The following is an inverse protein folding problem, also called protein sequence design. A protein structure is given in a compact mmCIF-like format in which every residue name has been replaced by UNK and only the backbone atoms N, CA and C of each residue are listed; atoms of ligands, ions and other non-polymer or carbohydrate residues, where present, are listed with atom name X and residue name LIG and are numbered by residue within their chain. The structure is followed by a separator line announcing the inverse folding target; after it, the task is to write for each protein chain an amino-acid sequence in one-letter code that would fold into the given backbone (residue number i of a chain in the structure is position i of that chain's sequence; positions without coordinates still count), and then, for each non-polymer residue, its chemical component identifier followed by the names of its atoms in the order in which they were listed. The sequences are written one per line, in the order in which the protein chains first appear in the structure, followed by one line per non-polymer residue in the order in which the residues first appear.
data_IF_234873325206
#
_entry.id   IF_234873325206
#
_cell.length_a   1.000
_cell.length_b   1.000
_cell.length_c   1.000
_cell.angle_alpha   90.00
_cell.angle_beta   90.00
_cell.angle_gamma   90.00
#
_symmetry.space_group_name_H-M   'P 1'
#
loop_
_entity.id
_entity.type
_entity.pdbx_description
1 polymer ?
#
# COMPACT_ATOMS: atom_id res chain seq x y z
N UNK A 1 0.78 16.80 23.95
CA UNK A 1 0.39 16.50 22.58
C UNK A 1 0.90 15.30 22.20
N UNK A 2 0.25 13.98 22.72
CA UNK A 2 0.60 12.51 22.27
C UNK A 2 0.97 12.92 20.96
N UNK A 3 2.44 12.24 20.06
CA UNK A 3 2.66 12.84 18.55
C UNK A 3 1.86 11.67 18.19
N UNK A 4 1.09 11.32 17.71
CA UNK A 4 -0.14 10.82 16.44
C UNK A 4 1.66 9.83 15.61
N UNK A 5 1.25 8.54 15.43
CA UNK A 5 2.09 7.52 14.77
C UNK A 5 2.02 7.72 13.21
N UNK A 6 3.34 7.92 12.73
CA UNK A 6 2.89 8.26 11.19
C UNK A 6 3.31 6.33 10.31
N UNK A 7 2.82 6.50 9.03
CA UNK A 7 2.59 4.81 8.48
C UNK A 7 3.90 4.33 8.79
N UNK A 8 5.10 5.17 8.67
CA UNK A 8 6.63 4.91 8.50
C UNK A 8 6.72 3.49 10.11
N UNK A 9 5.80 4.47 10.85
CA UNK A 9 5.95 3.79 12.29
C UNK A 9 5.37 2.13 12.81
N UNK A 10 3.88 2.30 12.30
CA UNK A 10 2.98 1.52 12.04
C UNK A 10 3.71 0.33 11.30
N UNK A 11 4.41 0.68 10.31
CA UNK A 11 5.43 -0.45 9.17
C UNK A 11 6.44 -0.64 10.06
N UNK A 12 7.17 -0.06 10.60
CA UNK A 12 8.48 -0.55 11.65
C UNK A 12 7.60 -1.50 12.89
N UNK A 13 6.76 -1.31 13.73
CA UNK A 13 6.05 -2.01 14.62
C UNK A 13 5.28 -3.16 13.64
N UNK A 14 4.73 -3.45 12.98
CA UNK A 14 4.79 -4.56 12.18
C UNK A 14 5.68 -5.41 11.97
N UNK A 15 6.43 -4.85 11.17
CA UNK A 15 7.92 -5.74 11.16
C UNK A 15 8.28 -6.28 12.22
N UNK A 16 8.95 -5.96 13.48
CA UNK A 16 8.99 -6.03 14.56
C UNK A 16 8.57 -7.40 14.40
N UNK A 17 7.13 -6.78 15.27
CA UNK A 17 6.01 -8.58 15.67
C UNK A 17 6.37 -9.57 14.49
N UNK A 18 6.08 -9.44 13.14
CA UNK A 18 6.57 -10.27 12.20
C UNK A 18 8.17 -10.96 12.28
N UNK A 19 8.87 -10.39 12.58
CA UNK A 19 10.13 -11.28 12.28
C UNK A 19 10.54 -11.84 13.82
N UNK A 20 9.94 -11.17 15.04
CA UNK A 20 9.75 -12.18 16.35
C UNK A 20 8.97 -13.73 15.82
N UNK A 21 7.76 -13.22 14.96
CA UNK A 21 7.01 -14.60 15.24
C UNK A 21 7.47 -15.50 14.00
N UNK A 22 8.54 -15.19 12.52
CA UNK A 22 8.44 -15.52 11.32
C UNK A 22 9.52 -15.35 11.26
N UNK A 23 10.89 -16.89 11.52
CA UNK A 23 11.98 -16.66 11.59
C UNK A 23 12.44 -16.61 9.87
N UNK A 24 11.43 -16.68 8.70
CA UNK A 24 11.90 -16.69 7.35
C UNK A 24 11.27 -15.27 6.79
N UNK A 25 10.97 -14.17 7.75
CA UNK A 25 10.68 -12.87 7.13
C UNK A 25 12.06 -12.36 7.31
N UNK A 26 13.19 -11.43 6.32
CA UNK A 26 13.68 -10.87 5.69
C UNK A 26 13.16 -9.58 5.04
N UNK A 27 14.23 -8.44 5.34
CA UNK A 27 13.97 -7.06 5.12
C UNK A 27 15.01 -6.51 4.40
N UNK A 28 14.65 -5.95 3.34
CA UNK A 28 15.70 -5.22 2.71
C UNK A 28 15.31 -4.19 2.22
N UNK A 29 16.57 -2.84 1.88
CA UNK A 29 15.96 -1.80 1.98
C UNK A 29 17.40 -1.49 0.57
N UNK A 30 17.49 -0.28 0.26
CA UNK A 30 18.08 0.78 -0.68
C UNK A 30 18.54 1.90 -0.02
N UNK A 31 19.61 2.15 0.82
CA UNK A 31 19.80 3.17 1.40
C UNK A 31 18.87 3.73 2.21
N UNK A 32 17.71 3.20 2.79
CA UNK A 32 16.35 3.75 2.89
C UNK A 32 15.98 3.20 4.55
N UNK A 33 17.20 3.08 5.33
CA UNK A 33 16.72 1.45 6.46
C UNK A 33 15.88 3.11 7.34
N UNK A 34 16.27 3.89 7.71
CA UNK A 34 15.53 5.09 8.85
C UNK A 34 14.14 5.49 7.89
N UNK A 35 14.16 5.93 7.18
CA UNK A 35 13.51 6.79 6.05
C UNK A 35 12.29 5.57 5.87
N UNK A 36 12.54 4.49 6.10
CA UNK A 36 11.33 3.44 5.67
C UNK A 36 10.42 2.87 7.08
N UNK A 37 11.75 2.88 8.22
CA UNK A 37 11.41 2.28 9.58
C UNK A 37 11.67 1.36 9.56
N UNK A 38 12.90 0.60 8.80
CA UNK A 38 13.48 -0.86 8.70
C UNK A 38 14.46 -0.59 10.55
N UNK A 39 14.83 0.12 10.91
CA UNK A 39 15.97 0.43 11.56
C UNK A 39 16.25 -0.54 12.70
N UNK A 40 14.57 -0.25 13.31
CA UNK A 40 14.11 -1.25 14.29
C UNK A 40 14.59 -2.95 14.12
N UNK A 41 14.11 -3.44 12.87
CA UNK A 41 14.37 -4.56 12.58
C UNK A 41 15.89 -5.12 12.54
N UNK A 42 16.54 -4.28 11.81
CA UNK A 42 18.19 -3.87 11.63
C UNK A 42 18.38 -4.51 13.01
N UNK A 43 18.34 -3.40 13.99
CA UNK A 43 19.31 -4.04 15.20
C UNK A 43 18.25 -4.96 15.83
N UNK A 44 17.25 -5.77 16.05
CA UNK A 44 16.73 -6.52 16.74
C UNK A 44 16.93 -8.28 15.68
N UNK A 45 17.08 -7.73 14.55
CA UNK A 45 17.47 -9.19 13.18
C UNK A 45 18.33 -8.71 12.78
N UNK A 46 19.87 -8.69 13.04
CA UNK A 46 21.05 -7.86 12.20
C UNK A 46 21.55 -8.90 11.00
N UNK A 47 21.26 -10.15 11.52
CA UNK A 47 21.26 -11.37 10.13
C UNK A 47 20.29 -11.94 8.91
N UNK A 48 19.35 -11.04 9.13
CA UNK A 48 18.07 -11.07 8.35
C UNK A 48 17.40 -9.86 7.54
N UNK A 49 18.34 -8.59 7.72
CA UNK A 49 18.16 -7.36 7.65
C UNK A 49 19.78 -7.43 6.20
N UNK A 50 19.21 -6.69 5.22
CA UNK A 50 20.00 -6.68 3.82
C UNK A 50 19.71 -5.57 3.77
N UNK A 51 20.69 -4.16 3.92
CA UNK A 51 20.58 -2.90 3.17
C UNK A 51 21.67 -2.81 1.62
N UNK A 52 21.07 -2.77 0.41
CA UNK A 52 22.33 -3.17 -0.29
C UNK A 52 22.85 -1.81 -1.27
N UNK A 53 22.96 -0.33 -0.57
CA UNK A 53 22.66 0.55 -1.20
C UNK A 53 22.09 1.23 -2.09
N UNK A 54 22.09 2.43 -2.65
CA UNK A 54 21.45 2.90 -3.94
C UNK A 54 21.70 1.84 -5.28
N UNK A 55 20.60 0.99 -4.90
CA UNK A 55 20.63 -0.01 -6.08
C UNK A 55 19.02 -0.95 -5.97
N UNK A 56 18.44 -0.27 -6.29
CA UNK A 56 17.00 -0.73 -6.15
C UNK A 56 16.81 -1.93 -6.83
N UNK A 57 17.55 -1.62 -8.27
CA UNK A 57 17.57 -2.82 -9.15
C UNK A 57 18.16 -4.64 -8.67
N UNK A 58 19.14 -3.86 -7.86
CA UNK A 58 19.76 -5.44 -7.22
C UNK A 58 19.02 -5.61 -5.76
N UNK A 59 18.41 -4.43 -5.34
CA UNK A 59 17.45 -5.11 -4.22
C UNK A 59 16.35 -5.89 -4.43
N UNK A 60 15.49 -5.87 -5.77
CA UNK A 60 14.31 -6.32 -6.46
C UNK A 60 14.44 -7.49 -6.65
N UNK A 61 15.93 -8.00 -7.30
CA UNK A 61 16.16 -9.29 -8.15
C UNK A 61 16.92 -10.58 -6.90
N UNK A 62 17.44 -9.50 -5.89
CA UNK A 62 17.68 -10.46 -3.92
C UNK A 62 16.82 -10.75 -3.83
N UNK A 63 15.59 -9.99 -3.54
CA UNK A 63 14.23 -10.43 -3.07
C UNK A 63 13.85 -11.49 -3.77
N UNK A 64 13.90 -11.46 -5.04
CA UNK A 64 12.99 -12.62 -6.02
C UNK A 64 14.22 -14.02 -5.72
N UNK A 65 15.86 -13.97 -5.78
CA UNK A 65 16.29 -14.96 -5.15
C UNK A 65 15.76 -15.49 -3.54
N UNK A 66 15.63 -14.53 -2.99
CA UNK A 66 15.58 -15.29 -1.61
C UNK A 66 13.93 -15.83 -1.19
N UNK A 67 13.06 -15.16 -2.04
CA UNK A 67 11.43 -15.55 -2.19
C UNK A 67 11.72 -17.26 -2.99
N UNK A 68 12.52 -17.43 -4.17
CA UNK A 68 13.07 -18.63 -4.57
C UNK A 68 13.45 -19.93 -3.87
N UNK A 69 14.40 -19.44 -2.91
CA UNK A 69 14.80 -20.02 -1.43
C UNK A 69 14.07 -20.24 -0.23
N UNK A 70 12.54 -19.71 -0.41
CA UNK A 70 11.95 -19.87 0.45
C UNK A 70 11.38 -19.17 1.44
N UNK A 71 12.71 -17.80 1.54
CA UNK A 71 12.06 -16.96 2.15
C UNK A 71 11.27 -16.48 2.03
N UNK A 72 11.14 -15.40 3.19
CA UNK A 72 9.93 -14.05 2.96
C UNK A 72 10.15 -12.94 2.77
N UNK A 73 10.90 -12.38 1.78
CA UNK A 73 11.34 -11.02 1.94
C UNK A 73 10.24 -9.73 1.52
N UNK A 74 10.89 -8.99 2.43
CA UNK A 74 9.98 -7.55 2.51
C UNK A 74 10.93 -6.53 2.16
N UNK A 75 10.69 -5.87 0.75
CA UNK A 75 11.40 -5.21 0.31
C UNK A 75 10.75 -3.17 0.51
N UNK A 76 11.04 -2.54 1.85
CA UNK A 76 10.76 -1.54 1.61
C UNK A 76 11.82 -0.63 1.42
N UNK A 77 10.95 0.86 0.18
CA UNK A 77 11.41 1.72 -0.85
C UNK A 77 10.24 2.64 -1.10
N UNK A 78 11.26 3.60 -1.11
CA UNK A 78 10.10 5.02 -1.48
C UNK A 78 9.54 4.77 -3.26
N UNK A 79 8.12 5.05 -3.06
CA UNK A 79 7.42 5.21 -4.49
C UNK A 79 8.22 5.72 -5.94
N UNK A 80 8.71 6.55 -5.25
CA UNK A 80 9.54 7.28 -6.51
C UNK A 80 10.94 6.76 -6.54
N UNK A 81 11.14 5.84 -5.89
CA UNK A 81 12.51 5.25 -6.53
C UNK A 81 12.51 3.62 -6.72
N UNK A 82 11.40 3.35 -6.71
CA UNK A 82 10.98 2.04 -6.78
C UNK A 82 10.84 1.85 -9.01
N UNK A 83 10.83 2.88 -9.09
CA UNK A 83 10.89 3.36 -10.32
C UNK A 83 11.70 2.52 -11.31
N UNK A 84 12.28 2.73 -10.56
CA UNK A 84 14.10 2.33 -11.29
C UNK A 84 14.79 0.65 -11.35
N UNK A 85 13.30 0.05 -10.60
CA UNK A 85 13.75 -1.69 -10.62
C UNK A 85 12.18 -2.03 -11.81
N UNK A 86 11.57 -0.91 -12.00
CA UNK A 86 10.46 -1.65 -13.13
C UNK A 86 10.49 -3.05 -13.86
N UNK A 87 11.85 -2.70 -14.00
CA UNK A 87 12.52 -3.97 -14.93
C UNK A 87 12.56 -5.53 -14.39
N UNK A 88 13.12 -4.89 -12.92
CA UNK A 88 13.33 -6.50 -12.39
C UNK A 88 11.94 -6.71 -11.56
N UNK A 89 11.07 -6.04 -10.87
CA UNK A 89 9.88 -6.24 -10.76
C UNK A 89 9.19 -6.99 -11.63
N UNK A 90 9.11 -6.40 -12.84
CA UNK A 90 8.20 -7.31 -13.76
C UNK A 90 8.88 -8.54 -14.13
N UNK A 91 10.24 -8.95 -14.58
CA UNK A 91 10.66 -9.93 -15.35
C UNK A 91 11.52 -11.02 -14.46
N UNK A 92 12.08 -10.70 -12.73
CA UNK A 92 12.64 -11.35 -11.84
C UNK A 92 11.82 -11.79 -10.78
N UNK A 93 10.64 -10.72 -10.54
CA UNK A 93 9.76 -11.43 -9.29
C UNK A 93 8.08 -11.56 -10.02
N UNK A 94 7.91 -10.83 -11.20
CA UNK A 94 6.43 -11.22 -11.19
C UNK A 94 6.35 -12.22 -12.16
N UNK A 95 6.89 -12.01 -13.34
CA UNK A 95 7.20 -13.46 -14.13
C UNK A 95 6.86 -14.87 -13.60
N UNK A 96 7.68 -14.89 -12.93
CA UNK A 96 8.30 -15.88 -11.96
C UNK A 96 6.87 -16.41 -10.93
N UNK A 97 6.35 -15.10 -10.65
CA UNK A 97 5.07 -15.13 -9.87
C UNK A 97 5.83 -15.42 -8.23
N UNK A 98 6.91 -15.17 -7.96
CA UNK A 98 7.57 -15.09 -6.49
C UNK A 98 7.01 -14.60 -5.13
N UNK A 99 6.71 -14.78 -4.19
CA UNK A 99 6.60 -13.91 -3.37
C UNK A 99 7.21 -12.96 -2.57
N UNK A 100 7.36 -11.89 -2.98
CA UNK A 100 8.03 -10.86 -2.26
C UNK A 100 6.91 -9.77 -2.58
N UNK A 101 6.76 -9.36 -1.11
CA UNK A 101 6.05 -8.01 -0.84
C UNK A 101 6.91 -6.76 -0.63
N UNK A 102 6.30 -5.77 -1.47
CA UNK A 102 6.86 -4.25 -2.02
C UNK A 102 6.13 -3.37 -0.90
N UNK A 103 6.76 -3.57 -0.17
CA UNK A 103 6.34 -2.00 1.00
C UNK A 103 6.57 -0.75 0.49
N UNK A 104 5.97 -0.02 -0.08
CA UNK A 104 6.03 0.81 -1.08
C UNK A 104 5.42 2.11 0.08
N UNK A 105 6.37 3.02 0.36
CA UNK A 105 6.43 4.18 1.59
C UNK A 105 6.86 5.67 0.51
N UNK A 106 5.89 6.82 1.08
CA UNK A 106 5.91 8.12 0.20
C UNK A 106 5.09 7.91 -1.05
N UNK A 107 4.35 7.06 -1.00
CA UNK A 107 3.16 7.38 -2.55
C UNK A 107 2.44 8.31 -1.94
N UNK A 108 1.73 8.94 -3.33
CA UNK A 108 1.23 10.15 -3.67
C UNK A 108 1.99 11.30 -3.70
N UNK A 109 1.37 12.29 -3.26
CA UNK A 109 2.10 13.68 -2.54
C UNK A 109 2.74 13.42 -1.18
N UNK A 110 4.04 14.16 -1.34
CA UNK A 110 4.83 13.95 -0.15
C UNK A 110 5.39 15.58 0.08
N UNK A 111 5.15 16.61 0.13
CA UNK A 111 5.39 17.78 0.09
C UNK A 111 7.23 17.95 0.52
N UNK A 112 7.31 17.79 1.76
CA UNK A 112 8.84 18.54 2.15
C UNK A 112 10.15 17.71 1.87
N UNK A 113 9.45 16.36 1.11
CA UNK A 113 11.07 15.54 0.61
C UNK A 113 10.75 16.24 -0.80
N UNK A 114 10.58 16.98 -1.36
CA UNK A 114 10.44 17.97 -2.58
C UNK A 114 10.06 17.12 -3.91
N UNK A 115 10.66 18.10 -5.30
CA UNK A 115 10.23 16.95 -6.13
C UNK A 115 10.40 16.08 -6.63
N UNK A 116 11.55 15.30 -6.85
CA UNK A 116 12.41 13.98 -6.75
C UNK A 116 11.97 13.11 -6.20
N UNK A 117 10.90 13.37 -5.16
CA UNK A 117 10.34 12.44 -3.89
C UNK A 117 8.40 12.15 -4.42
N UNK A 118 7.86 12.60 -5.27
CA UNK A 118 6.96 12.34 -5.50
C UNK A 118 6.17 11.13 -5.78
N UNK A 119 5.26 10.55 -5.47
CA UNK A 119 4.92 8.81 -5.59
C UNK A 119 3.51 8.97 -6.00
N UNK A 120 3.83 9.77 -7.57
CA UNK A 120 2.50 10.35 -8.02
C UNK A 120 2.45 9.23 -9.42
N UNK A 121 3.27 8.14 -9.35
CA UNK A 121 3.46 7.42 -11.04
C UNK A 121 3.38 5.85 -10.33
N UNK A 122 3.04 5.66 -9.04
CA UNK A 122 3.20 4.00 -8.80
C UNK A 122 1.84 3.34 -8.81
N UNK A 123 0.47 4.10 -8.94
CA UNK A 123 -0.32 3.68 -9.64
C UNK A 123 -0.16 3.24 -10.81
N UNK A 124 0.17 3.80 -11.85
CA UNK A 124 0.46 3.46 -12.87
C UNK A 124 1.17 2.16 -13.33
N UNK A 125 2.35 2.46 -13.27
CA UNK A 125 3.75 1.56 -13.51
C UNK A 125 3.61 0.57 -13.00
N UNK A 126 3.11 0.37 -11.51
CA UNK A 126 2.89 -0.67 -10.77
C UNK A 126 1.72 -1.90 -11.22
N UNK A 127 0.19 -1.12 -11.66
CA UNK A 127 -1.03 -1.97 -12.19
C UNK A 127 -0.36 -2.37 -13.60
N UNK A 128 0.68 -2.28 -14.39
CA UNK A 128 1.40 -2.69 -15.90
C UNK A 128 1.66 -3.56 -15.85
N UNK A 129 1.94 -3.91 -14.21
CA UNK A 129 3.26 -5.26 -14.31
C UNK A 129 2.05 -6.41 -14.03
N UNK A 130 1.77 -7.95 -14.90
CA UNK A 130 1.31 -8.58 -14.86
C UNK A 130 1.75 -9.80 -13.48
N UNK A 131 0.75 -10.20 -13.11
CA UNK A 131 0.59 -10.81 -11.72
C UNK A 131 1.10 -10.38 -10.19
N UNK A 132 1.49 -9.06 -10.06
CA UNK A 132 1.43 -8.17 -9.24
C UNK A 132 -0.03 -7.96 -8.59
N UNK A 133 -0.34 -8.26 -7.63
CA UNK A 133 -1.07 -7.43 -6.86
C UNK A 133 -0.59 -5.82 -6.08
N UNK A 134 -1.76 -4.97 -5.89
CA UNK A 134 -1.42 -3.59 -5.79
C UNK A 134 -2.43 -3.55 -4.55
N UNK A 135 -2.18 -3.26 -3.44
CA UNK A 135 -2.80 -2.72 -2.11
C UNK A 135 -2.80 -0.96 -1.54
N UNK A 136 -3.75 -0.47 -1.39
CA UNK A 136 -3.38 0.82 -0.45
C UNK A 136 -4.66 1.10 0.93
N UNK A 137 -3.96 0.92 2.14
CA UNK A 137 -4.81 1.45 3.42
C UNK A 137 -5.17 2.36 3.44
N UNK A 138 -6.59 2.68 4.25
CA UNK A 138 -6.98 3.43 4.66
C UNK A 138 -6.93 4.13 5.72
N UNK A 139 -5.65 3.72 6.83
CA UNK A 139 -5.66 3.72 8.12
C UNK A 139 -5.02 2.83 8.52
N UNK A 140 -4.22 3.46 9.51
CA UNK A 140 -3.14 2.65 10.11
C UNK A 140 -3.51 0.90 11.01
N UNK A 141 -4.99 0.59 11.18
CA UNK A 141 -4.80 -0.93 11.41
C UNK A 141 -5.25 -1.15 10.17
N UNK A 142 -5.83 -0.84 8.91
CA UNK A 142 -5.64 -1.82 7.77
C UNK A 142 -3.90 -1.60 6.71
N UNK A 143 -3.24 -1.11 7.48
CA UNK A 143 -1.78 -1.44 6.74
C UNK A 143 -1.32 -2.04 7.45
N UNK A 144 -1.43 -2.52 8.84
CA UNK A 144 -1.43 -3.59 9.69
C UNK A 144 -1.69 -4.93 9.23
N UNK A 145 -3.29 -4.89 9.24
CA UNK A 145 -3.63 -6.27 8.56
C UNK A 145 -3.49 -6.77 7.00
N UNK A 146 -2.98 -5.59 5.82
CA UNK A 146 -2.67 -5.76 4.58
C UNK A 146 -1.24 -6.76 4.99
N UNK A 147 -0.13 -5.94 5.65
CA UNK A 147 1.06 -6.72 5.90
C UNK A 147 0.88 -8.05 6.47
N UNK A 148 -0.12 -8.27 7.20
CA UNK A 148 -0.09 -9.37 7.63
C UNK A 148 -0.82 -10.75 6.65
N UNK A 149 -1.90 -10.18 5.46
CA UNK A 149 -2.31 -10.98 4.71
C UNK A 149 -1.34 -10.97 3.18
N UNK A 150 -0.68 -9.95 3.06
CA UNK A 150 0.65 -9.95 2.08
C UNK A 150 1.90 -11.55 2.79
N UNK A 151 2.18 -11.06 3.91
CA UNK A 151 3.01 -12.47 4.38
C UNK A 151 2.39 -13.63 4.26
N UNK A 152 1.03 -13.90 3.83
CA UNK A 152 0.40 -15.90 3.90
C UNK A 152 0.24 -15.50 2.05
N UNK A 153 0.41 -14.38 1.13
CA UNK A 153 -0.04 -14.39 0.30
C UNK A 153 1.50 -15.13 -0.96
N UNK A 154 0.57 -15.79 -1.70
CA UNK A 154 1.40 -16.65 -2.57
C UNK A 154 2.31 -16.12 -3.88
N UNK A 155 2.24 -14.73 -3.92
CA UNK A 155 2.71 -14.22 -5.44
C UNK A 155 3.09 -12.85 -4.85
N UNK A 156 3.51 -12.10 -5.74
CA UNK A 156 3.86 -10.57 -5.67
C UNK A 156 2.86 -9.74 -5.24
N UNK A 157 3.53 -9.26 -3.98
CA UNK A 157 2.55 -7.68 -3.77
C UNK A 157 2.85 -6.65 -3.01
N UNK A 158 2.14 -5.27 -3.60
CA UNK A 158 2.53 -4.31 -3.24
C UNK A 158 1.44 -3.64 -2.40
N UNK A 159 2.34 -3.15 -1.37
CA UNK A 159 1.18 -2.50 -0.37
C UNK A 159 1.99 -0.70 0.21
N UNK A 160 0.80 -0.50 -1.12
CA UNK A 160 1.43 1.08 -0.94
C UNK A 160 0.69 2.07 -0.49
N UNK A 161 1.73 3.37 0.82
CA UNK A 161 0.89 4.10 1.26
C UNK A 161 1.74 5.52 1.47
N UNK A 162 1.04 6.58 2.43
CA UNK A 162 1.74 8.03 2.20
C UNK A 162 2.50 8.09 3.29
N UNK A 163 3.87 9.25 3.02
CA UNK A 163 4.35 9.79 4.13
C UNK A 163 3.62 10.43 4.55
N UNK A 164 3.60 10.68 6.52
CA UNK A 164 3.64 11.22 7.49
C UNK A 164 2.36 10.98 8.48
N UNK A 165 0.98 11.34 9.13
CA UNK A 165 0.33 10.73 10.13
C UNK A 165 -0.21 9.65 9.80
N UNK A 166 -0.47 8.73 10.37
CA UNK A 166 -1.41 7.30 9.84
C UNK A 166 -3.03 8.09 10.37
N UNK A 167 -3.76 7.83 9.37
CA UNK A 167 -5.01 8.19 9.58
C UNK A 167 -5.46 7.05 10.67
N UNK A 168 -6.20 7.38 12.05
CA UNK A 168 -6.43 7.03 13.16
C UNK A 168 -8.25 7.05 12.91
N UNK A 169 -9.01 7.38 12.28
CA UNK A 169 -10.42 6.98 11.82
C UNK A 169 -10.98 5.85 11.21
N UNK A 170 -11.89 5.70 10.91
CA UNK A 170 -12.75 4.31 11.01
C UNK A 170 -12.52 3.21 11.64
N UNK A 171 -12.21 3.36 12.98
CA UNK A 171 -11.35 2.16 14.09
C UNK A 171 -12.47 0.85 14.22
N UNK A 172 -14.22 1.27 14.03
CA UNK A 172 -15.25 1.12 13.89
C UNK A 172 -15.57 -0.04 12.99
N UNK A 173 -14.43 0.61 11.80
CA UNK A 173 -14.87 -0.04 10.26
C UNK A 173 -13.50 -1.08 9.63
N UNK A 174 -13.37 -1.68 11.02
CA UNK A 174 -12.17 -2.49 10.72
C UNK A 174 -12.62 -3.90 10.11
N UNK A 175 -12.36 -4.38 8.96
CA UNK A 175 -12.82 -5.40 8.69
C UNK A 175 -11.29 -6.70 8.20
N UNK A 176 -11.41 -7.41 7.60
CA UNK A 176 -10.50 -8.75 7.09
C UNK A 176 -10.29 -8.70 5.78
N UNK A 177 -8.87 -8.42 5.77
CA UNK A 177 -8.30 -8.69 4.35
C UNK A 177 -9.51 -9.68 3.28
N UNK A 178 -9.91 -9.74 2.25
CA UNK A 178 -10.28 -10.50 1.19
C UNK A 178 -9.59 -10.00 0.05
N UNK A 179 -8.87 -10.94 -0.95
CA UNK A 179 -8.22 -10.89 -2.00
C UNK A 179 -9.28 -10.51 -2.94
N UNK A 180 -8.41 -9.41 -3.68
CA UNK A 180 -9.35 -8.36 -4.91
C UNK A 180 -10.71 -7.89 -4.18
N UNK A 181 -11.42 -7.87 -2.97
CA UNK A 181 -12.09 -7.12 -1.82
C UNK A 181 -12.31 -5.93 -1.83
N UNK A 182 -12.86 -4.83 -2.00
CA UNK A 182 -13.04 -3.68 -1.57
C UNK A 182 -14.07 -3.96 -0.37
N UNK A 183 -14.36 -2.42 0.29
CA UNK A 183 -15.06 -2.23 1.69
C UNK A 183 -16.48 -1.35 1.49
N UNK A 184 -17.66 -1.59 1.50
CA UNK A 184 -18.66 -0.45 1.51
C UNK A 184 -18.24 0.09 3.21
N UNK A 185 -17.97 1.00 3.13
CA UNK A 185 -17.98 2.11 4.64
C UNK A 185 -19.69 2.96 4.84
N UNK A 186 -20.09 3.56 3.67
CA UNK A 186 -21.21 3.98 4.13
C UNK A 186 -21.97 3.81 2.89
N UNK A 187 -23.31 3.24 3.26
CA UNK A 187 -23.91 3.23 1.57
C UNK A 187 -25.02 3.91 1.61
N UNK A 188 -25.27 5.01 0.62
CA UNK A 188 -26.53 5.62 0.78
C UNK A 188 -27.01 5.64 -0.72
N UNK A 189 -27.20 6.60 -1.52
CA UNK A 189 -27.72 6.91 -2.84
C UNK A 189 -27.26 7.99 -4.09
N UNK A 190 -27.34 8.27 -4.64
CA UNK A 190 -27.30 9.32 -5.70
C UNK A 190 -25.59 9.21 -6.52
N UNK A 191 -24.64 9.45 -5.65
CA UNK A 191 -22.72 9.69 -5.58
C UNK A 191 -23.03 8.33 -4.99
N UNK A 192 -21.44 7.79 -5.43
CA UNK A 192 -20.58 6.91 -4.70
C UNK A 192 -18.79 7.55 -4.54
N UNK A 193 -18.66 7.79 -3.69
CA UNK A 193 -17.09 7.80 -3.64
C UNK A 193 -16.26 6.60 -3.46
N UNK A 194 -15.24 6.07 -4.64
CA UNK A 194 -14.15 5.17 -4.90
C UNK A 194 -13.15 5.43 -4.40
N UNK A 195 -12.63 5.03 -3.45
CA UNK A 195 -11.08 6.26 -2.35
C UNK A 195 -10.41 4.92 -2.37
N UNK A 196 -9.30 5.26 -2.92
CA UNK A 196 -7.96 4.18 -2.72
C UNK A 196 -7.06 4.93 -1.40
N UNK A 197 -6.75 4.46 -0.55
CA UNK A 197 -5.82 4.34 0.65
C UNK A 197 -6.25 5.68 1.02
N UNK A 198 -5.01 6.98 1.02
CA UNK A 198 -5.60 8.17 1.98
C UNK A 198 -6.67 8.81 1.19
N UNK A 199 -6.76 8.46 0.15
CA UNK A 199 -7.91 9.29 0.03
C UNK A 199 -9.30 8.94 0.22
N UNK A 200 -9.43 7.73 1.22
CA UNK A 200 -10.56 7.24 2.34
C UNK A 200 -11.05 8.59 2.83
N UNK A 201 -10.09 8.95 3.77
CA UNK A 201 -10.04 10.22 4.16
C UNK A 201 -10.77 11.34 4.26
N UNK A 202 -10.66 11.60 2.87
CA UNK A 202 -10.67 12.99 2.04
C UNK A 202 -12.26 12.66 1.67
N UNK A 203 -12.13 11.43 1.32
CA UNK A 203 -13.98 10.91 0.77
C UNK A 203 -14.71 11.03 2.00
N UNK A 204 -14.59 10.64 3.20
CA UNK A 204 -15.27 10.17 4.14
C UNK A 204 -15.64 11.89 4.59
N UNK A 205 -14.62 12.60 4.79
CA UNK A 205 -14.95 14.71 5.14
C UNK A 205 -15.58 15.16 3.48
N UNK A 206 -15.40 14.67 2.57
CA UNK A 206 -16.48 15.01 1.15
C UNK A 206 -17.64 14.73 1.87
N UNK A 207 -18.01 13.49 2.23
CA UNK A 207 -19.39 13.04 2.80
C UNK A 207 -19.67 13.52 3.33
N UNK A 208 -19.14 14.28 4.51
CA UNK A 208 -19.98 14.97 5.63
C UNK A 208 -20.00 16.01 5.25
N UNK A 209 -19.49 16.49 4.28
CA UNK A 209 -19.57 18.13 3.25
C UNK A 209 -20.57 18.12 2.66
N UNK A 210 -21.14 17.30 1.89
CA UNK A 210 -22.22 16.76 1.09
C UNK A 210 -23.81 17.09 2.09
N UNK A 211 -23.64 15.82 3.29
CA UNK A 211 -24.90 16.25 3.89
C UNK A 211 -25.41 17.02 4.70
N UNK A 212 -24.39 17.83 5.01
CA UNK A 212 -24.83 19.56 5.52
C UNK A 212 -25.50 19.88 4.02
N UNK A 213 -25.78 19.41 2.61
CA UNK A 213 -25.74 20.41 2.00
C UNK A 213 -26.96 19.21 0.96
N UNK A 214 -27.73 18.33 2.25
CA UNK A 214 -28.73 17.44 2.16
C UNK A 214 -28.34 15.98 0.89
N UNK A 215 -27.46 16.19 0.20
CA UNK A 215 -26.78 15.36 -0.95
C UNK A 215 -26.00 14.02 -0.02
N UNK A 216 -26.68 12.71 -0.08
CA UNK A 216 -26.12 11.68 0.18
C UNK A 216 -25.61 11.21 -0.67
N UNK A 217 -24.32 10.27 0.10
CA UNK A 217 -23.24 9.86 -0.64
C UNK A 217 -22.47 8.48 -0.03
N UNK A 218 -22.63 7.41 -1.29
CA UNK A 218 -21.52 6.64 -0.23
C UNK A 218 -20.21 6.08 -0.41
N UNK A 219 -19.57 6.43 0.58
CA UNK A 219 -18.19 5.62 0.66
C UNK A 219 -17.48 4.25 0.28
N UNK A 220 -16.69 4.11 -0.44
CA UNK A 220 -16.21 2.84 -0.59
C UNK A 220 -14.67 3.00 -0.67
N UNK A 221 -14.03 1.82 0.21
CA UNK A 221 -12.37 1.71 0.75
C UNK A 221 -12.45 0.94 -0.67
N UNK A 222 -11.70 1.10 -1.97
CA UNK A 222 -10.83 -0.23 -2.63
C UNK A 222 -10.04 -0.86 -2.37
N UNK A 223 -9.67 -0.29 -1.04
CA UNK A 223 -8.21 -1.22 -0.88
C UNK A 223 -7.20 -2.31 -1.93
N UNK A 224 -7.86 -2.90 -3.05
CA UNK A 224 -7.08 -3.29 -3.85
C UNK A 224 -7.48 -2.50 -5.45
N UNK A 225 -6.16 -1.77 -5.62
CA UNK A 225 -6.39 -1.06 -7.25
C UNK A 225 -6.09 -1.91 -8.01
N UNK A 226 -5.08 -3.34 -7.96
CA UNK A 226 -5.26 -4.74 -8.87
C UNK A 226 -4.96 -5.86 -8.09
N UNK A 227 -5.68 -6.73 -8.50
CA UNK A 227 -7.23 -6.56 -9.20
C UNK A 227 -8.16 -5.40 -8.56
N UNK A 228 -9.00 -4.52 -9.44
CA UNK A 228 -9.95 -3.92 -9.25
C UNK A 228 -11.42 -4.81 -8.58
N UNK A 229 -12.18 -4.71 -7.48
CA UNK A 229 -13.13 -5.28 -7.18
C UNK A 229 -14.54 -5.02 -8.32
N UNK A 230 -14.11 -5.80 -9.17
CA UNK A 230 -15.59 -5.38 -10.75
C UNK A 230 -17.10 -5.39 -10.33
N UNK A 231 -16.97 -6.08 -9.47
CA UNK A 231 -18.40 -6.68 -8.51
C UNK A 231 -18.95 -5.54 -7.79
N UNK A 232 -18.12 -4.64 -6.95
CA UNK A 232 -18.47 -3.28 -6.51
C UNK A 232 -18.22 -2.42 -7.22
N UNK A 233 -17.80 -2.29 -8.62
CA UNK A 233 -17.70 -1.38 -9.48
C UNK A 233 -19.32 -1.86 -10.43
N UNK A 234 -19.61 -2.74 -10.37
CA UNK A 234 -20.55 -3.27 -11.36
C UNK A 234 -21.91 -3.09 -10.11
N UNK A 235 -22.04 -3.21 -8.90
CA UNK A 235 -22.86 -2.83 -8.13
C UNK A 235 -23.19 -1.09 -7.89
N UNK A 236 -22.07 0.08 -7.55
CA UNK A 236 -22.09 1.27 -7.71
C UNK A 236 -22.68 2.02 -9.33
N UNK A 237 -22.46 1.12 -10.26
CA UNK A 237 -22.96 1.53 -11.21
C UNK A 237 -24.48 1.29 -11.74
N UNK A 238 -25.02 0.37 -11.30
CA UNK A 238 -26.42 -0.12 -11.23
C UNK A 238 -27.28 0.95 -9.98
N UNK A 239 -27.04 1.76 -8.93
CA UNK A 239 -27.33 2.17 -8.02
C UNK A 239 -26.91 3.01 -7.46
N UNK A 240 -26.00 4.18 -8.45
CA UNK A 240 -25.89 5.50 -8.10
C UNK A 240 -25.43 6.18 -9.38
N UNK A 241 -26.21 7.23 -9.45
CA UNK A 241 -25.84 8.56 -10.40
C UNK A 241 -24.67 8.52 -10.98
N UNK A 242 -24.14 8.96 -10.32
CA UNK A 242 -22.02 9.20 -10.14
C UNK A 242 -21.31 8.23 -9.61
N UNK A 243 -20.25 7.97 -9.71
CA UNK A 243 -19.51 7.11 -9.52
C UNK A 243 -17.63 8.30 -9.78
N UNK A 244 -17.54 8.53 -8.70
CA UNK A 244 -16.32 9.43 -8.61
C UNK A 244 -15.01 8.87 -7.55
N UNK A 245 -14.05 8.21 -8.49
CA UNK A 245 -12.90 7.72 -8.62
C UNK A 245 -11.92 8.25 -7.69
N UNK A 246 -11.23 8.41 -6.73
CA UNK A 246 -10.28 9.00 -5.80
C UNK A 246 -8.99 8.48 -5.79
N UNK A 247 -7.81 9.33 -6.25
CA UNK A 247 -6.57 8.56 -5.93
C UNK A 247 -5.82 10.18 -5.98
N UNK A 248 -4.19 9.35 -5.68
CA UNK A 248 -3.36 10.18 -5.53
C UNK A 248 -1.68 10.19 -7.08
N UNK A 249 -2.38 9.58 -7.72
CA UNK A 249 -1.60 8.96 -9.14
C UNK A 249 -2.03 10.66 -10.29
N UNK A 250 -0.74 10.77 -11.27
CA UNK A 250 -1.57 11.33 -12.17
C UNK A 250 -2.53 10.75 -13.09
N UNK A 251 -3.15 11.79 -13.86
CA UNK A 251 -4.31 11.42 -14.31
C UNK A 251 -4.17 10.22 -15.53
N UNK A 252 -2.83 10.30 -15.72
CA UNK A 252 -2.10 9.10 -17.40
C UNK A 252 -2.51 7.74 -16.40
N UNK A 253 -3.34 6.88 -16.34
CA UNK A 253 -2.70 5.44 -15.82
C UNK A 253 -3.69 5.31 -14.64
N UNK A 254 -3.81 6.62 -13.85
CA UNK A 254 -4.57 6.95 -12.72
C UNK A 254 -5.82 6.04 -12.88
#
# INVERSE_FOLDING_TARGET
HQEKAHYTDVFSTVMRKMGEREPKVVAITAAMADGTGLKRFKNLFPERFFDVGIAEEHAVTFAAGMAKAGLKPVFAVYSSFLQRAYDQVLHDVCAQNLAVVFAVDRAGLVGKDGATHQGIFDLSYLSSIPNLTVMAPKNKWELSDMMKFAYDFKGPIAIRYPRGEAYDGLADKRADVEMGKSEMLFEEEKIALFAVGSMVKTAVEVREALKEKGISCTVVNARFVKPIDENMVRYLAKNHDLIVPMEENVASGG
#
